data_IF_158776402565
#
_entry.id   IF_158776402565
#
_cell.length_a   1.000
_cell.length_b   1.000
_cell.length_c   1.000
_cell.angle_alpha   90.00
_cell.angle_beta   90.00
_cell.angle_gamma   90.00
#
_symmetry.space_group_name_H-M   'P 1'
#
loop_
_entity.id
_entity.type
_entity.pdbx_description
1 polymer ?
#
# COMPACT_ATOMS: atom_id res chain seq x y z
N UNK A 1 3.28 -25.60 2.81
CA UNK A 1 3.41 -23.67 4.12
C UNK A 1 3.09 -24.12 5.67
N UNK A 2 3.82 -23.68 6.14
CA UNK A 2 3.36 -23.66 7.77
C UNK A 2 2.37 -22.48 8.16
N UNK A 3 1.87 -22.12 9.08
CA UNK A 3 1.08 -21.46 9.20
C UNK A 3 1.27 -20.06 9.20
N UNK A 4 2.11 -19.60 9.47
CA UNK A 4 3.40 -18.12 9.34
C UNK A 4 3.16 -17.88 7.69
N UNK A 5 3.96 -18.96 6.84
CA UNK A 5 3.88 -18.48 5.87
C UNK A 5 2.46 -18.65 5.13
N UNK A 6 1.39 -19.02 5.55
CA UNK A 6 0.17 -19.07 5.02
C UNK A 6 -0.11 -17.92 5.61
N UNK A 7 0.16 -17.05 6.57
CA UNK A 7 -0.65 -15.58 6.76
C UNK A 7 -0.20 -14.57 6.48
N UNK A 8 1.85 -14.90 5.81
CA UNK A 8 2.07 -14.10 5.22
C UNK A 8 1.46 -13.83 3.52
N UNK A 9 1.17 -14.97 2.90
CA UNK A 9 0.76 -14.99 1.47
C UNK A 9 -1.00 -14.69 1.60
N UNK A 10 -1.80 -14.44 2.85
CA UNK A 10 -2.70 -14.20 3.48
C UNK A 10 -2.75 -12.27 3.30
N UNK A 11 -1.74 -11.46 3.76
CA UNK A 11 -1.96 -10.42 4.18
C UNK A 11 -0.89 -9.57 2.80
N UNK A 12 -0.31 -10.40 1.74
CA UNK A 12 -0.22 -10.12 0.48
C UNK A 12 -1.02 -9.90 -0.20
N UNK A 13 -2.06 -11.22 -0.56
CA UNK A 13 -3.22 -11.18 -1.19
C UNK A 13 -3.97 -10.08 -1.08
N UNK A 14 -4.15 -9.68 0.33
CA UNK A 14 -5.21 -8.57 0.88
C UNK A 14 -4.62 -7.43 0.07
N UNK A 15 -3.17 -7.21 0.77
CA UNK A 15 -2.62 -5.80 0.44
C UNK A 15 -2.98 -5.57 -1.05
N UNK A 16 -2.46 -6.65 -2.03
CA UNK A 16 -2.06 -6.45 -3.59
C UNK A 16 -4.26 -6.21 -3.78
N UNK A 17 -4.57 -7.07 -3.64
CA UNK A 17 -6.22 -6.75 -3.67
C UNK A 17 -6.90 -5.47 -3.88
N UNK A 18 -6.55 -4.78 -2.26
CA UNK A 18 -6.57 -3.33 -2.07
C UNK A 18 -5.58 -2.73 -3.20
N UNK A 19 -4.64 -3.24 -3.33
CA UNK A 19 -3.35 -1.65 -4.14
C UNK A 19 -4.30 -1.88 -5.86
N UNK A 20 -4.78 -3.57 -6.41
CA UNK A 20 -5.49 -3.55 -7.82
C UNK A 20 -6.40 -2.81 -7.90
N UNK A 21 -7.33 -2.03 -6.76
CA UNK A 21 -8.41 -1.04 -7.12
C UNK A 21 -8.03 -0.34 -7.33
N UNK A 22 -7.06 0.54 -7.31
CA UNK A 22 -6.59 1.57 -7.90
C UNK A 22 -6.49 1.21 -9.33
N UNK A 23 -6.26 0.64 -10.32
CA UNK A 23 -6.57 0.34 -11.70
C UNK A 23 -8.02 1.23 -11.86
N UNK A 24 -8.67 1.25 -11.66
CA UNK A 24 -10.04 1.87 -11.43
C UNK A 24 -9.75 3.96 -11.34
N UNK A 25 -8.80 3.99 -10.72
CA UNK A 25 -8.36 5.70 -10.30
C UNK A 25 -7.93 5.72 -11.98
N UNK A 26 -7.09 5.03 -12.37
CA UNK A 26 -6.52 5.73 -13.57
C UNK A 26 -7.27 5.66 -14.65
N UNK A 27 -8.82 5.00 -15.12
CA UNK A 27 -9.64 5.52 -15.86
C UNK A 27 -10.96 6.18 -15.33
N UNK A 28 -10.69 6.44 -13.86
CA UNK A 28 -12.28 7.61 -13.51
C UNK A 28 -11.90 8.45 -13.17
N UNK A 29 -13.33 9.43 -13.97
CA UNK A 29 -13.66 10.77 -14.19
C UNK A 29 -13.23 11.45 -13.53
N UNK A 30 -12.83 13.11 -13.63
CA UNK A 30 -12.69 14.10 -12.99
C UNK A 30 -13.71 14.36 -12.21
N UNK A 31 -15.29 14.13 -12.17
CA UNK A 31 -15.79 14.26 -10.99
C UNK A 31 -15.81 13.46 -10.08
N UNK A 32 -15.21 12.40 -9.89
CA UNK A 32 -15.61 11.89 -8.83
C UNK A 32 -14.17 12.25 -7.80
N UNK A 33 -13.11 12.14 -8.55
CA UNK A 33 -11.77 12.76 -7.66
C UNK A 33 -12.59 14.35 -6.93
N UNK A 34 -13.09 15.02 -7.63
CA UNK A 34 -13.59 16.41 -6.95
C UNK A 34 -14.50 16.36 -6.03
N UNK A 35 -15.37 15.20 -6.22
CA UNK A 35 -16.55 14.78 -4.94
C UNK A 35 -15.87 14.09 -3.81
N UNK A 36 -14.19 13.38 -3.96
CA UNK A 36 -13.93 12.40 -2.71
C UNK A 36 -12.90 13.74 -2.14
N UNK A 37 -12.62 15.03 -3.08
CA UNK A 37 -11.75 16.09 -2.30
C UNK A 37 -12.81 17.35 -1.58
N UNK A 38 -14.37 17.69 -2.13
CA UNK A 38 -15.43 17.93 -1.01
C UNK A 38 -15.34 17.32 -0.10
N UNK A 39 -15.34 15.52 -0.23
CA UNK A 39 -16.22 14.69 1.22
C UNK A 39 -14.89 14.81 1.51
N UNK A 40 -13.24 14.92 1.40
CA UNK A 40 -12.34 14.83 2.54
C UNK A 40 -12.06 16.05 3.14
N UNK A 41 -12.93 17.36 3.14
CA UNK A 41 -12.64 18.37 3.19
C UNK A 41 -11.84 19.32 2.70
N UNK A 42 -10.97 18.83 1.65
CA UNK A 42 -10.14 19.48 1.02
C UNK A 42 -10.33 20.69 0.10
N UNK A 43 -12.12 21.27 -0.12
CA UNK A 43 -12.14 21.75 -0.97
C UNK A 43 -12.47 21.81 -2.48
N UNK A 44 -12.31 22.58 -2.88
CA UNK A 44 -12.29 22.53 -4.99
C UNK A 44 -11.24 21.82 -5.47
N UNK A 45 -10.71 20.32 -6.39
CA UNK A 45 -9.92 20.60 -6.75
C UNK A 45 -9.20 21.09 -7.76
N UNK A 46 -7.82 21.65 -7.88
CA UNK A 46 -7.03 22.04 -8.13
C UNK A 46 -7.10 21.58 -9.56
N UNK A 47 -7.31 22.76 -10.75
CA UNK A 47 -7.38 22.30 -11.88
C UNK A 47 -5.24 22.18 -12.51
N UNK A 48 -5.43 21.40 -13.42
CA UNK A 48 -3.97 21.33 -13.97
C UNK A 48 -3.36 19.75 -14.86
N UNK A 49 -2.75 19.64 -15.82
CA UNK A 49 -2.09 18.72 -16.38
C UNK A 49 -1.88 17.48 -15.34
N UNK A 50 -0.51 18.81 -14.64
CA UNK A 50 0.66 17.85 -13.97
C UNK A 50 -0.70 16.74 -12.80
N UNK A 51 -1.63 17.46 -12.00
CA UNK A 51 -2.21 16.69 -11.29
C UNK A 51 -2.66 15.64 -11.93
N UNK A 52 -4.23 15.81 -12.86
CA UNK A 52 -4.70 14.53 -13.10
C UNK A 52 -3.23 13.52 -13.89
N UNK A 53 -2.02 14.12 -14.41
CA UNK A 53 -1.02 12.93 -14.96
C UNK A 53 -0.51 11.87 -13.82
N UNK A 54 0.16 12.82 -12.53
CA UNK A 54 0.26 12.24 -11.13
C UNK A 54 -1.07 11.13 -10.54
N UNK A 55 -1.91 11.55 -10.76
CA UNK A 55 -3.28 10.41 -9.73
C UNK A 55 -3.01 9.18 -11.06
N UNK A 56 -2.98 9.87 -12.04
CA UNK A 56 -3.50 8.43 -13.03
C UNK A 56 -2.33 7.59 -13.36
N UNK A 57 -1.19 8.13 -13.16
CA UNK A 57 0.37 7.14 -13.24
C UNK A 57 0.66 6.70 -12.15
N UNK A 58 0.11 7.32 -10.95
CA UNK A 58 0.36 6.54 -9.38
C UNK A 58 -0.71 5.76 -9.16
N UNK A 59 -1.98 5.84 -9.57
CA UNK A 59 -2.77 4.72 -9.77
C UNK A 59 -2.28 3.30 -10.39
N UNK A 60 -1.76 3.80 -11.51
CA UNK A 60 -1.41 2.41 -12.46
C UNK A 60 -0.31 1.86 -11.77
N UNK A 61 0.54 2.63 -10.93
CA UNK A 61 1.52 1.82 -10.60
C UNK A 61 1.39 1.40 -9.44
N UNK A 62 0.41 1.65 -8.14
CA UNK A 62 0.01 0.62 -7.14
C UNK A 62 -0.76 -0.17 -7.75
N UNK A 63 -1.87 -0.29 -8.51
CA UNK A 63 -2.50 -1.52 -9.47
C UNK A 63 -1.31 -2.71 -9.73
N UNK A 64 -0.14 -2.27 -10.75
CA UNK A 64 1.15 -3.12 -10.99
C UNK A 64 1.83 -3.55 -9.71
N UNK A 65 1.92 -2.80 -8.82
CA UNK A 65 2.49 -2.98 -7.58
C UNK A 65 1.28 -4.31 -6.94
N UNK A 66 0.16 -4.02 -6.55
CA UNK A 66 -0.86 -4.90 -6.46
C UNK A 66 -0.64 -6.80 -6.71
N UNK A 67 -0.88 -6.41 -8.60
CA UNK A 67 -0.27 -7.77 -8.85
C UNK A 67 1.25 -8.35 -8.66
N UNK A 68 2.28 -7.71 -8.75
CA UNK A 68 3.51 -8.26 -8.12
C UNK A 68 3.04 -8.54 -6.69
N UNK A 69 2.73 -8.06 -5.87
CA UNK A 69 2.28 -8.91 -4.42
C UNK A 69 1.32 -10.12 -4.47
N UNK A 70 0.89 -10.31 -5.57
CA UNK A 70 -0.07 -11.27 -5.56
C UNK A 70 1.00 -12.32 -6.53
N UNK A 71 1.79 -12.05 -7.27
CA UNK A 71 2.96 -13.03 -7.46
C UNK A 71 3.90 -13.46 -6.26
N UNK A 72 4.47 -12.26 -5.34
CA UNK A 72 5.07 -12.81 -3.90
C UNK A 72 4.70 -13.65 -3.44
N UNK A 73 3.14 -13.63 -3.00
CA UNK A 73 2.22 -14.16 -2.63
C UNK A 73 1.80 -15.69 -2.84
N UNK A 74 2.25 -15.78 -4.00
CA UNK A 74 1.98 -17.35 -4.65
C UNK A 74 3.61 -18.45 -4.25
N UNK A 75 4.34 -18.32 -3.71
CA UNK A 75 5.39 -18.66 -2.95
C UNK A 75 6.21 -17.92 -2.32
N UNK A 76 5.56 -17.51 -0.70
CA UNK A 76 6.33 -16.62 -0.26
C UNK A 76 8.51 -17.35 0.32
N UNK A 77 8.21 -18.62 -0.10
CA UNK A 77 9.67 -19.25 0.68
C UNK A 77 10.33 -18.61 -0.89
N UNK A 78 9.52 -19.08 -1.94
CA UNK A 78 10.58 -18.80 -3.38
C UNK A 78 11.33 -17.40 -3.21
N UNK A 79 10.41 -16.61 -3.04
CA UNK A 79 10.10 -14.92 -2.86
C UNK A 79 10.88 -14.48 -1.61
N UNK A 80 11.09 -15.39 -0.60
CA UNK A 80 11.54 -14.42 0.84
C UNK A 80 11.98 -13.22 0.74
N UNK A 81 13.22 -13.39 -0.37
CA UNK A 81 13.65 -11.81 -0.25
C UNK A 81 13.05 -10.18 -0.87
N UNK A 82 12.07 -10.62 -1.38
CA UNK A 82 11.08 -9.27 -2.00
C UNK A 82 9.94 -9.90 -0.70
N UNK A 83 9.70 -10.69 0.31
CA UNK A 83 8.57 -10.58 1.47
C UNK A 83 9.33 -9.55 2.24
N UNK A 84 10.21 -10.00 2.47
CA UNK A 84 11.35 -9.03 3.44
C UNK A 84 11.29 -7.81 2.72
N UNK A 85 11.81 -7.39 1.76
CA UNK A 85 11.82 -6.19 0.76
C UNK A 85 10.85 -5.16 0.94
N UNK A 86 8.99 -6.06 0.81
CA UNK A 86 7.89 -5.43 0.99
C UNK A 86 7.82 -5.20 2.36
N UNK A 87 7.72 -5.66 3.57
CA UNK A 87 7.77 -6.21 4.74
C UNK A 87 9.01 -4.61 5.11
N UNK A 88 10.22 -4.11 4.80
CA UNK A 88 10.95 -2.95 5.48
C UNK A 88 10.41 -2.07 4.32
N UNK A 89 10.02 -1.88 3.01
CA UNK A 89 9.34 -0.60 2.63
C UNK A 89 7.99 -0.23 2.95
N UNK A 90 7.04 -1.28 3.45
CA UNK A 90 6.13 -0.59 4.42
C UNK A 90 6.41 -0.58 5.74
N UNK A 91 7.56 -0.96 5.82
CA UNK A 91 7.82 -0.21 7.91
C UNK A 91 8.20 1.62 7.74
N UNK A 92 9.11 1.53 6.57
CA UNK A 92 9.69 2.50 6.32
C UNK A 92 8.58 3.77 5.62
N UNK A 93 7.26 3.19 5.04
CA UNK A 93 6.72 3.93 4.77
C UNK A 93 5.74 4.88 5.24
N UNK A 94 5.64 3.94 6.76
CA UNK A 94 5.07 4.41 7.89
C UNK A 94 5.34 5.97 8.11
N UNK A 95 6.92 6.64 8.75
CA UNK A 95 7.42 7.50 9.00
C UNK A 95 6.82 8.72 7.78
N UNK A 96 7.19 7.93 6.61
CA UNK A 96 7.14 8.80 5.48
C UNK A 96 6.19 9.61 4.71
N UNK A 97 4.90 8.74 5.08
CA UNK A 97 3.55 9.02 4.84
C UNK A 97 3.17 9.57 5.44
N UNK A 98 3.36 9.57 6.89
CA UNK A 98 2.86 10.83 7.89
C UNK A 98 3.11 12.04 7.72
N UNK A 99 4.81 12.11 7.34
CA UNK A 99 5.33 13.43 6.51
C UNK A 99 4.30 13.71 5.88
N UNK A 100 4.01 13.18 4.45
CA UNK A 100 3.85 13.26 3.58
C UNK A 100 2.21 14.18 3.25
N UNK A 101 1.37 13.23 4.19
CA UNK A 101 0.42 13.47 4.48
C UNK A 101 0.20 14.74 5.36
N UNK A 102 0.85 15.02 6.31
CA UNK A 102 0.57 16.23 7.14
C UNK A 102 1.03 17.21 6.97
N UNK A 103 2.11 17.10 5.54
CA UNK A 103 2.57 18.77 5.19
C UNK A 103 1.50 18.91 3.68
N UNK A 104 0.90 17.86 3.17
CA UNK A 104 -0.13 17.82 2.33
C UNK A 104 -1.42 18.85 3.01
N UNK A 105 -1.68 18.66 4.17
CA UNK A 105 -3.10 18.79 4.63
C UNK A 105 -4.39 18.06 4.88
N UNK A 106 -4.12 16.80 4.54
CA UNK A 106 -4.76 15.50 4.72
C UNK A 106 -5.25 15.02 6.25
N UNK A 107 -6.48 15.01 5.87
CA UNK A 107 -7.35 14.72 7.44
C UNK A 107 -6.63 13.83 7.86
N UNK A 108 -6.53 14.09 9.59
CA UNK A 108 -5.56 13.52 10.42
C UNK A 108 -5.56 11.74 10.68
N UNK A 109 -7.08 11.84 10.28
CA UNK A 109 -7.57 10.47 10.69
C UNK A 109 -7.31 9.48 9.48
N UNK A 110 -6.78 10.20 8.08
CA UNK A 110 -6.59 9.64 7.36
C UNK A 110 -4.88 9.36 7.33
N UNK A 111 -4.14 10.27 7.95
CA UNK A 111 -2.77 10.44 7.61
C UNK A 111 -2.50 9.23 8.81
N UNK A 112 -3.13 8.92 10.51
CA UNK A 112 -2.77 8.10 11.02
C UNK A 112 -3.19 6.64 10.40
N UNK A 113 -4.25 6.99 9.93
CA UNK A 113 -4.29 5.17 8.96
C UNK A 113 -3.79 4.64 8.51
N UNK A 114 -3.17 5.75 7.21
CA UNK A 114 -2.17 5.50 6.05
C UNK A 114 -0.68 4.94 7.25
N UNK A 115 -0.24 5.52 8.15
CA UNK A 115 1.35 5.82 8.56
C UNK A 115 0.79 4.54 9.17
N UNK A 116 -0.24 4.35 9.96
CA UNK A 116 -0.15 3.24 11.03
C UNK A 116 -0.30 1.92 10.29
N UNK A 117 -1.32 1.75 9.56
CA UNK A 117 -1.35 0.87 8.62
C UNK A 117 -0.03 0.14 7.45
N UNK A 118 0.25 1.17 7.02
CA UNK A 118 1.89 0.69 6.47
C UNK A 118 2.56 0.20 7.49
N UNK A 119 2.75 0.74 8.30
CA UNK A 119 3.67 0.44 9.24
C UNK A 119 3.63 -0.92 10.16
N UNK A 120 2.57 -1.33 10.39
CA UNK A 120 1.85 -2.53 10.55
C UNK A 120 1.95 -4.07 9.73
N UNK A 121 1.19 -3.42 8.38
CA UNK A 121 1.68 -4.32 7.63
C UNK A 121 3.03 -4.76 7.69
N UNK A 122 4.10 -3.74 7.20
CA UNK A 122 5.35 -3.84 7.37
C UNK A 122 6.20 -4.73 8.59
N UNK A 123 6.05 -4.95 9.89
CA UNK A 123 5.97 -5.73 10.52
C UNK A 123 5.62 -6.31 10.77
N UNK A 124 4.51 -7.11 10.77
CA UNK A 124 3.77 -8.09 10.39
C UNK A 124 4.28 -9.20 9.50
N UNK A 125 4.77 -8.50 8.28
CA UNK A 125 5.65 -9.25 7.35
C UNK A 125 7.00 -9.68 7.70
N UNK A 126 7.68 -9.15 8.24
CA UNK A 126 8.78 -9.03 9.21
C UNK A 126 9.25 -10.06 10.30
N UNK A 127 8.17 -9.59 11.38
CA UNK A 127 8.13 -10.49 12.39
C UNK A 127 7.92 -11.73 11.95
N UNK A 128 6.89 -12.81 11.15
CA UNK A 128 6.19 -13.98 10.23
C UNK A 128 7.46 -13.85 9.51
N UNK A 129 8.51 -13.50 9.36
CA UNK A 129 9.90 -14.14 8.60
C UNK A 129 10.86 -14.33 9.16
N UNK A 130 10.75 -13.82 10.79
CA UNK A 130 11.62 -14.16 11.75
C UNK A 130 11.64 -15.46 12.58
N UNK A 131 10.47 -15.93 12.66
CA UNK A 131 10.10 -16.89 13.25
C UNK A 131 10.22 -18.13 12.54
N UNK A 132 10.35 -18.18 10.77
CA UNK A 132 10.68 -19.30 10.14
C UNK A 132 12.06 -19.57 10.07
N UNK A 133 12.78 -18.33 10.66
CA UNK A 133 14.14 -18.54 10.58
C UNK A 133 14.75 -19.47 11.64
N UNK A 134 14.31 -19.09 13.14
CA UNK A 134 14.95 -19.81 14.16
C UNK A 134 13.92 -21.33 14.40
N UNK A 135 12.89 -21.94 13.81
CA UNK A 135 13.02 -23.23 13.38
C UNK A 135 13.11 -24.01 12.58
N UNK A 136 14.06 -23.38 11.74
CA UNK A 136 14.83 -24.02 10.67
C UNK A 136 16.35 -24.73 10.31
N UNK A 137 16.88 -24.17 11.96
CA UNK A 137 18.02 -24.70 12.03
C UNK A 137 18.18 -25.87 13.24
#
# INVERSE_FOLDING_TARGET
MNHNQQLQAVLLRLAGAVEILAFVAVVMPRSWMEWSHVWLGMGQMPEGAVLMFLIRQASYVYGMHGIMLWVVASDVVRFRPLVIFTGISFLLAGPVFFIIDYVSGMPLWWTVADSVGCAFFGASLLLLSRDNGARGE
#
